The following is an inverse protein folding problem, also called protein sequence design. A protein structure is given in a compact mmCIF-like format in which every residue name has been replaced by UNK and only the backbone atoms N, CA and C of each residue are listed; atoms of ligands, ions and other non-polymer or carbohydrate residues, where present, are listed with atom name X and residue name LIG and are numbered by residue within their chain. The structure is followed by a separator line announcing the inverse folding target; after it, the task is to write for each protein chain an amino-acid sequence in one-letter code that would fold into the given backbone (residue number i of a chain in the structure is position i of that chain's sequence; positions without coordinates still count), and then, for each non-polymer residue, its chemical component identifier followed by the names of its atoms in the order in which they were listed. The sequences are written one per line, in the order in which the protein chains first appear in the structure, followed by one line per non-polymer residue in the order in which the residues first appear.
data_IF_863990705848
#
_entry.id   IF_863990705848
#
_cell.length_a   1.000
_cell.length_b   1.000
_cell.length_c   1.000
_cell.angle_alpha   90.00
_cell.angle_beta   90.00
_cell.angle_gamma   90.00
#
_symmetry.space_group_name_H-M   'P 1'
#
loop_
_entity.id
_entity.type
_entity.pdbx_description
1 polymer ?
#
# COMPACT_ATOMS: atom_id res chain seq x y z
N UNK A 1 -22.64 -10.82 3.76
CA UNK A 1 -22.36 -11.57 1.96
C UNK A 1 -21.09 -10.68 1.52
N UNK A 2 -20.90 -9.56 1.68
CA UNK A 2 -19.13 -8.95 1.54
C UNK A 2 -18.19 -9.62 2.29
N UNK A 3 -18.61 -10.01 3.70
CA UNK A 3 -17.04 -10.27 4.31
C UNK A 3 -17.26 -12.12 4.30
N UNK A 4 -18.32 -12.46 3.66
CA UNK A 4 -18.38 -13.79 3.71
C UNK A 4 -17.51 -14.18 1.69
N UNK A 5 -17.91 -13.33 1.16
CA UNK A 5 -17.03 -13.66 0.24
C UNK A 5 -15.41 -13.40 0.09
N UNK A 6 -15.08 -12.71 0.88
CA UNK A 6 -13.69 -12.32 1.08
C UNK A 6 -13.34 -13.49 1.69
N UNK A 7 -13.67 -14.19 2.80
CA UNK A 7 -12.95 -15.35 3.64
C UNK A 7 -12.95 -16.84 2.32
N UNK A 8 -14.21 -16.73 1.58
CA UNK A 8 -14.42 -17.89 1.09
C UNK A 8 -12.92 -17.68 -0.20
N UNK A 9 -12.49 -16.26 -0.94
CA UNK A 9 -11.60 -16.35 -1.92
C UNK A 9 -10.58 -16.29 -0.91
N UNK A 10 -9.83 -16.00 0.40
CA UNK A 10 -9.09 -16.30 1.08
C UNK A 10 -8.61 -17.92 1.27
N UNK A 11 -10.05 -18.48 1.38
CA UNK A 11 -10.08 -20.19 1.57
C UNK A 11 -9.65 -20.45 0.44
N UNK A 12 -9.83 -20.03 -0.68
CA UNK A 12 -9.36 -20.72 -2.35
C UNK A 12 -8.42 -20.69 -2.00
N UNK A 13 -7.60 -19.13 -2.17
CA UNK A 13 -5.83 -18.86 -2.15
C UNK A 13 -5.38 -19.71 -1.55
N UNK A 14 -5.67 -20.01 -0.23
CA UNK A 14 -5.21 -21.13 1.03
C UNK A 14 -4.80 -22.27 0.56
N UNK A 15 -5.77 -22.77 0.07
CA UNK A 15 -6.51 -24.38 -0.15
C UNK A 15 -6.24 -24.84 -1.49
N UNK A 16 -6.20 -24.05 -2.68
CA UNK A 16 -6.51 -24.49 -3.83
C UNK A 16 -4.94 -23.48 -5.13
N UNK A 17 -5.31 -22.10 -4.97
CA UNK A 17 -4.75 -21.65 -5.83
C UNK A 17 -3.25 -21.37 -5.55
N UNK A 18 -2.80 -20.77 -4.95
CA UNK A 18 -1.59 -21.02 -4.13
C UNK A 18 -0.39 -21.99 -4.82
N UNK A 19 -0.86 -23.24 -4.74
CA UNK A 19 -0.55 -24.23 -5.61
C UNK A 19 -0.50 -24.34 -6.79
N UNK A 20 -1.42 -23.64 -7.68
CA UNK A 20 -1.31 -23.33 -9.11
C UNK A 20 -0.69 -22.65 -9.47
N UNK A 21 -0.28 -21.79 -8.68
CA UNK A 21 1.28 -20.23 -9.16
C UNK A 21 2.03 -20.84 -10.03
N UNK A 22 2.85 -22.06 -9.04
CA UNK A 22 4.12 -22.60 -10.04
C UNK A 22 4.56 -24.25 -9.62
N UNK A 23 2.91 -25.09 -9.65
CA UNK A 23 2.90 -26.51 -9.01
C UNK A 23 3.10 -26.89 -8.30
N UNK A 24 3.98 -26.57 -7.05
CA UNK A 24 4.79 -26.67 -5.77
C UNK A 24 3.01 -26.99 -4.88
N UNK A 25 2.99 -27.69 -4.12
CA UNK A 25 2.18 -28.33 -3.17
C UNK A 25 3.04 -27.03 -2.26
N UNK A 26 1.82 -26.66 -1.38
CA UNK A 26 2.28 -25.59 -0.29
C UNK A 26 1.85 -26.07 0.92
N UNK A 27 1.66 -25.86 1.73
CA UNK A 27 1.52 -26.19 2.99
C UNK A 27 -0.05 -24.75 3.86
N UNK A 28 -0.88 -25.23 3.78
CA UNK A 28 -1.77 -24.27 4.01
C UNK A 28 -1.65 -23.67 5.28
N UNK A 29 -1.24 -24.52 6.14
CA UNK A 29 -0.72 -23.31 7.76
C UNK A 29 -0.21 -22.75 7.86
N UNK A 30 0.93 -22.63 6.49
CA UNK A 30 1.89 -21.95 6.41
C UNK A 30 1.57 -20.72 5.58
N UNK A 31 0.63 -20.94 4.50
CA UNK A 31 0.07 -20.10 3.72
C UNK A 31 -0.64 -19.01 4.81
N UNK A 32 -1.75 -19.41 5.52
CA UNK A 32 -2.33 -18.58 6.80
C UNK A 32 -1.52 -17.95 7.04
N UNK A 33 -0.24 -18.23 8.06
CA UNK A 33 0.36 -17.40 8.68
C UNK A 33 0.93 -16.08 8.08
N UNK A 34 1.73 -16.96 6.93
CA UNK A 34 1.88 -16.12 5.75
C UNK A 34 1.35 -15.05 5.78
N UNK A 35 0.49 -14.93 5.04
CA UNK A 35 -0.97 -13.92 4.68
C UNK A 35 -1.24 -12.90 5.94
N UNK A 36 -1.37 -14.01 7.52
CA UNK A 36 -1.77 -12.82 8.22
C UNK A 36 -0.59 -12.15 8.56
N UNK A 37 1.01 -12.98 8.49
CA UNK A 37 1.82 -11.78 8.68
C UNK A 37 1.89 -10.53 7.94
N UNK A 38 1.93 -11.02 6.70
CA UNK A 38 1.04 -9.97 5.27
C UNK A 38 0.43 -8.74 5.50
N UNK A 39 -0.86 -9.33 6.21
CA UNK A 39 -1.63 -8.45 6.32
C UNK A 39 -0.83 -7.31 7.35
N UNK A 40 -0.75 -7.95 8.68
CA UNK A 40 -0.29 -6.61 9.96
C UNK A 40 1.25 -6.18 9.34
N UNK A 41 1.30 -6.43 7.91
CA UNK A 41 2.52 -5.33 7.66
C UNK A 41 2.05 -4.78 6.51
N UNK A 42 1.34 -4.63 5.89
CA UNK A 42 0.43 -4.05 4.42
C UNK A 42 1.24 -2.32 4.76
N UNK A 43 1.75 -2.14 3.40
CA UNK A 43 2.00 -0.72 3.49
C UNK A 43 3.42 -0.67 4.03
N UNK A 44 4.20 -1.54 4.05
CA UNK A 44 5.64 -1.32 4.45
C UNK A 44 6.63 -1.93 3.97
N UNK A 45 7.59 -1.24 4.09
CA UNK A 45 9.11 -1.68 3.41
C UNK A 45 9.89 -2.88 4.27
N UNK A 46 9.00 -4.07 4.32
CA UNK A 46 9.63 -4.95 5.34
C UNK A 46 10.44 -6.13 4.29
N UNK A 47 11.31 -6.76 4.78
CA UNK A 47 11.85 -7.94 4.67
C UNK A 47 11.40 -8.99 4.36
N UNK A 48 12.14 -9.82 4.08
CA UNK A 48 11.44 -11.58 4.60
C UNK A 48 11.95 -12.19 5.76
N UNK A 49 12.88 -11.61 6.17
CA UNK A 49 13.48 -11.96 7.69
C UNK A 49 12.76 -10.77 8.49
N UNK A 50 11.94 -10.20 8.37
CA UNK A 50 10.89 -9.59 9.51
C UNK A 50 10.07 -10.50 9.58
N UNK A 51 9.35 -10.32 8.04
CA UNK A 51 7.99 -11.74 8.04
C UNK A 51 8.05 -12.64 9.00
N UNK A 52 9.38 -13.51 8.45
CA UNK A 52 10.05 -14.65 9.14
C UNK A 52 9.92 -14.51 10.96
N UNK A 53 9.86 -13.54 11.79
CA UNK A 53 10.34 -13.68 12.76
C UNK A 53 9.33 -13.45 13.49
N UNK A 54 8.06 -12.31 12.61
CA UNK A 54 6.82 -11.76 12.86
C UNK A 54 6.08 -13.02 13.20
N UNK A 55 6.11 -14.42 12.07
CA UNK A 55 5.33 -15.97 12.35
C UNK A 55 5.91 -16.51 13.08
N UNK A 56 7.41 -15.97 13.61
CA UNK A 56 7.86 -16.56 14.41
C UNK A 56 7.47 -16.44 16.29
N UNK A 57 7.17 -15.07 16.36
CA UNK A 57 7.02 -14.47 17.70
C UNK A 57 5.51 -14.47 17.85
N UNK A 58 4.69 -14.48 16.93
CA UNK A 58 3.24 -14.48 16.70
C UNK A 58 2.16 -16.67 16.47
N UNK A 59 3.42 -16.98 16.38
CA UNK A 59 2.54 -18.46 15.65
C UNK A 59 3.55 -19.55 16.29
N UNK A 60 4.73 -19.33 17.00
CA UNK A 60 6.15 -19.92 17.63
C UNK A 60 6.31 -20.99 16.44
N UNK A 61 6.22 -20.63 15.29
CA UNK A 61 6.78 -21.38 13.84
C UNK A 61 8.23 -20.98 13.05
N UNK A 62 9.16 -21.45 13.05
CA UNK A 62 10.32 -21.15 12.42
C UNK A 62 9.96 -21.57 10.62
N UNK A 63 10.00 -20.28 10.21
CA UNK A 63 9.93 -20.19 8.49
C UNK A 63 11.28 -19.56 8.18
N UNK A 64 11.57 -20.18 7.11
CA UNK A 64 13.17 -20.07 6.78
C UNK A 64 12.92 -18.85 5.44
N UNK A 65 13.49 -17.64 5.52
CA UNK A 65 13.26 -16.21 4.60
C UNK A 65 13.09 -17.03 2.93
N UNK A 66 13.60 -18.28 2.61
CA UNK A 66 13.69 -18.29 1.36
C UNK A 66 12.58 -19.06 1.04
N UNK A 67 11.90 -19.84 2.01
CA UNK A 67 10.43 -20.42 1.89
C UNK A 67 9.38 -19.10 1.97
N UNK A 68 9.43 -17.84 2.74
CA UNK A 68 8.89 -17.03 2.44
C UNK A 68 9.10 -16.24 1.45
N UNK A 69 9.77 -15.89 0.81
CA UNK A 69 9.99 -15.83 -0.55
C UNK A 69 9.59 -16.42 -1.92
N UNK A 70 9.77 -17.47 -1.93
CA UNK A 70 8.70 -18.80 -2.75
C UNK A 70 7.35 -17.99 -2.30
N UNK A 71 6.85 -18.04 -1.41
CA UNK A 71 5.49 -18.26 -0.88
C UNK A 71 4.98 -16.72 -1.59
N UNK A 72 5.91 -15.51 -0.76
CA UNK A 72 5.40 -13.85 -1.56
C UNK A 72 5.49 -14.08 -3.42
N UNK A 73 6.13 -14.85 -3.76
CA UNK A 73 6.14 -15.01 -5.28
C UNK A 73 4.84 -15.60 -5.65
N UNK A 74 4.75 -17.02 -5.41
CA UNK A 74 3.22 -17.64 -5.54
C UNK A 74 2.14 -16.58 -5.04
N UNK A 75 2.03 -15.89 -4.58
CA UNK A 75 0.96 -14.96 -3.81
C UNK A 75 0.58 -14.22 -4.95
N UNK A 76 2.30 -13.45 -5.55
CA UNK A 76 2.18 -12.32 -6.23
C UNK A 76 1.60 -12.87 -8.06
N UNK A 77 1.80 -14.03 -8.23
CA UNK A 77 1.66 -14.98 -9.39
C UNK A 77 0.19 -15.09 -10.10
N UNK A 78 -0.64 -14.80 -8.46
CA UNK A 78 -1.97 -15.26 -8.49
C UNK A 78 -2.69 -13.87 -8.41
N UNK A 79 -2.00 -12.41 -8.33
CA UNK A 79 -2.62 -11.40 -8.18
C UNK A 79 -3.29 -11.21 -6.70
N UNK A 80 -2.46 -11.67 -5.54
CA UNK A 80 -3.34 -11.89 -4.44
C UNK A 80 -2.58 -10.48 -3.34
N UNK A 81 -0.71 -10.46 -3.54
CA UNK A 81 -0.24 -9.27 -3.09
C UNK A 81 0.00 -8.77 -4.27
N UNK A 82 0.94 -7.72 -4.01
CA UNK A 82 1.61 -6.84 -5.36
C UNK A 82 3.10 -5.73 -4.58
N UNK A 83 4.01 -5.63 -5.38
CA UNK A 83 4.26 -4.75 -4.33
C UNK A 83 4.27 -2.95 -5.34
N UNK A 84 4.64 -2.17 -4.77
CA UNK A 84 4.74 -0.71 -5.12
C UNK A 84 6.06 -0.27 -5.20
N UNK A 85 6.67 -0.01 -6.17
CA UNK A 85 7.88 0.49 -7.15
C UNK A 85 8.42 1.70 -6.03
N UNK A 86 9.50 2.08 -5.39
CA UNK A 86 10.14 3.52 -4.84
C UNK A 86 10.02 4.41 -6.16
N UNK A 87 9.48 5.62 -6.07
CA UNK A 87 9.42 6.64 -7.10
C UNK A 87 11.06 7.29 -6.38
N UNK A 88 11.29 8.37 -7.95
CA UNK A 88 12.80 9.07 -8.02
C UNK A 88 12.41 9.96 -8.36
N UNK A 89 12.56 11.35 -8.17
CA UNK A 89 12.42 12.67 -9.22
C UNK A 89 13.44 12.52 -9.35
N UNK A 90 14.46 12.05 -9.61
CA UNK A 90 15.82 12.25 -10.04
C UNK A 90 16.05 10.58 -11.13
N UNK A 91 16.02 10.57 -12.47
CA UNK A 91 15.74 9.61 -13.39
C UNK A 91 17.09 8.59 -13.08
N UNK A 92 18.47 9.22 -13.00
CA UNK A 92 19.88 8.81 -12.95
C UNK A 92 20.12 8.34 -11.63
N UNK A 93 19.20 8.77 -10.59
CA UNK A 93 19.83 8.74 -8.73
C UNK A 93 20.18 7.05 -8.89
N UNK A 94 20.88 6.44 -8.16
CA UNK A 94 21.44 5.23 -7.69
C UNK A 94 20.22 4.53 -6.90
N UNK A 95 20.02 6.00 -5.23
CA UNK A 95 18.83 5.67 -4.38
C UNK A 95 17.96 5.26 -4.96
N UNK A 96 17.09 5.40 -5.51
CA UNK A 96 15.65 4.88 -5.97
C UNK A 96 15.96 3.20 -6.35
N UNK A 97 17.32 2.86 -7.43
CA UNK A 97 17.35 1.08 -7.15
C UNK A 97 17.08 0.15 -5.93
N UNK A 98 18.02 1.22 -4.79
CA UNK A 98 18.29 0.40 -3.65
C UNK A 98 17.25 0.80 -2.37
N UNK A 99 16.21 1.21 -2.91
CA UNK A 99 14.69 1.66 -2.18
C UNK A 99 14.04 -0.11 -2.47
N UNK A 100 13.29 -0.42 -0.82
CA UNK A 100 12.67 -1.69 -1.15
C UNK A 100 11.24 -1.26 -1.70
N UNK A 101 10.77 -2.03 -2.45
CA UNK A 101 9.30 -1.87 -2.77
C UNK A 101 8.50 -1.60 -1.64
N UNK A 102 7.30 -1.30 -1.23
CA UNK A 102 5.83 -1.64 -0.47
C UNK A 102 5.02 -2.67 -1.44
N UNK A 103 4.88 -2.65 0.20
CA UNK A 103 4.16 -3.93 -0.34
C UNK A 103 2.22 -4.12 0.00
N UNK A 104 1.67 -4.16 -0.82
CA UNK A 104 0.56 -4.26 -0.69
C UNK A 104 -0.71 -5.64 -0.89
N UNK A 105 -1.78 -5.92 -0.60
CA UNK A 105 -2.48 -6.87 -0.80
C UNK A 105 -3.12 -6.20 -1.89
N UNK A 106 -4.21 -6.14 -2.86
CA UNK A 106 -4.56 -6.07 -3.90
C UNK A 106 -6.05 -5.80 -3.63
N UNK A 107 -6.75 -5.98 -2.93
CA UNK A 107 -7.51 -5.53 -2.47
C UNK A 107 -7.76 -6.16 -0.59
N UNK A 108 -8.14 -4.61 0.45
CA UNK A 108 -8.08 -4.75 1.29
C UNK A 108 -8.90 -5.88 2.28
N UNK A 109 -9.79 -6.53 1.57
CA UNK A 109 -10.40 -7.27 2.24
C UNK A 109 -9.88 -8.55 2.35
N UNK A 110 -9.15 -9.14 1.70
CA UNK A 110 -8.27 -10.33 1.64
C UNK A 110 -7.50 -9.99 2.72
N UNK A 111 -7.42 -8.99 3.02
CA UNK A 111 -6.20 -9.16 4.07
C UNK A 111 -6.87 -9.00 5.59
N UNK A 112 -8.26 -8.47 5.50
CA UNK A 112 -9.18 -8.93 6.56
C UNK A 112 -9.57 -9.92 7.09
N UNK A 113 -9.95 -10.34 5.77
CA UNK A 113 -9.94 -12.16 6.18
C UNK A 113 -8.77 -12.67 6.57
N UNK A 114 -7.92 -12.72 5.85
CA UNK A 114 -6.22 -13.36 6.20
C UNK A 114 -6.22 -12.74 8.16
N UNK A 115 -5.96 -11.43 8.62
CA UNK A 115 -6.14 -11.54 10.15
C UNK A 115 -7.42 -11.98 10.77
N UNK A 116 -8.49 -12.18 10.64
CA UNK A 116 -9.56 -12.80 11.12
C UNK A 116 -10.16 -11.66 11.63
N UNK A 117 -10.41 -10.31 11.12
CA UNK A 117 -10.61 -9.13 11.96
C UNK A 117 -12.10 -8.44 11.56
N UNK A 118 -13.39 -8.36 12.09
CA UNK A 118 -14.11 -7.94 11.43
C UNK A 118 -14.89 -6.18 11.90
N UNK A 119 -15.80 -5.30 11.30
CA UNK A 119 -16.21 -4.46 11.47
C UNK A 119 -15.37 -3.80 12.50
N UNK A 120 -16.48 -3.96 13.71
CA UNK A 120 -15.95 -3.30 14.84
C UNK A 120 -14.61 -4.01 15.34
N UNK A 121 -14.02 -4.95 15.05
CA UNK A 121 -12.37 -4.75 15.20
C UNK A 121 -11.16 -3.98 14.88
N UNK A 122 -11.85 -3.28 13.73
CA UNK A 122 -11.13 -2.35 12.50
C UNK A 122 -11.67 -0.87 13.61
N UNK A 123 -13.30 -0.72 13.94
CA UNK A 123 -12.94 0.75 14.69
C UNK A 123 -12.55 0.64 15.42
N UNK A 124 -11.95 -0.66 16.83
CA UNK A 124 -11.27 -0.23 17.81
C UNK A 124 -9.75 -0.04 17.68
N UNK A 125 -9.45 -0.87 16.67
CA UNK A 125 -8.02 -0.61 16.15
C UNK A 125 -7.21 0.30 14.65
N UNK A 126 -7.51 2.10 15.38
CA UNK A 126 -7.95 3.27 13.84
C UNK A 126 -6.49 2.44 12.90
N UNK A 127 -5.41 2.13 13.91
CA UNK A 127 -4.24 2.11 12.79
C UNK A 127 -4.22 0.95 12.48
N UNK A 128 -4.33 -0.07 12.32
CA UNK A 128 -5.03 -1.41 11.73
C UNK A 128 -5.82 -1.17 10.26
N UNK A 129 -6.60 -0.27 10.56
CA UNK A 129 -8.15 0.51 9.88
C UNK A 129 -7.28 0.99 9.18
N UNK A 130 -6.19 1.80 9.12
CA UNK A 130 -5.57 3.01 8.41
C UNK A 130 -4.87 2.43 7.29
N UNK A 131 -4.19 1.41 7.93
CA UNK A 131 -3.39 0.24 6.88
C UNK A 131 -3.87 -0.40 5.79
N UNK A 132 -5.46 -0.19 6.43
CA UNK A 132 -6.45 -0.94 5.11
C UNK A 132 -7.15 0.05 4.49
N UNK A 133 -7.48 1.43 4.69
CA UNK A 133 -7.29 2.50 4.13
C UNK A 133 -6.78 2.56 3.03
N UNK A 134 -5.36 2.95 3.20
CA UNK A 134 -4.44 2.83 2.67
C UNK A 134 -4.47 1.97 1.65
N UNK A 135 -4.11 0.54 1.73
CA UNK A 135 -4.36 -0.11 0.62
C UNK A 135 -5.86 -0.16 -0.61
N UNK A 136 -6.53 -0.03 0.20
CA UNK A 136 -7.88 0.48 -0.74
C UNK A 136 -7.55 1.39 -1.53
N UNK A 137 -7.24 2.93 -0.99
CA UNK A 137 -6.67 4.22 -1.90
C UNK A 137 -5.58 3.87 -2.98
N UNK A 138 -4.66 2.91 -2.40
CA UNK A 138 -3.18 2.83 -3.14
C UNK A 138 -4.22 1.56 -4.24
N UNK A 139 -4.89 0.84 -4.30
CA UNK A 139 -5.44 -0.04 -5.10
C UNK A 139 -6.81 1.03 -6.69
N UNK A 140 -7.04 2.00 -5.93
CA UNK A 140 -7.78 2.80 -6.61
C UNK A 140 -7.10 3.37 -6.98
N UNK A 141 -5.90 4.00 -6.92
CA UNK A 141 -5.01 4.86 -7.30
C UNK A 141 -4.80 4.59 -8.56
N UNK A 142 -4.28 3.11 -8.32
CA UNK A 142 -3.58 2.25 -9.64
C UNK A 142 -4.68 2.21 -11.09
N UNK A 143 -5.77 1.89 -9.98
CA UNK A 143 -6.91 2.12 -11.34
C UNK A 143 -6.79 3.14 -12.62
N UNK A 144 -6.88 4.42 -11.84
CA UNK A 144 -7.03 5.96 -12.39
C UNK A 144 -5.70 5.98 -13.18
N UNK A 145 -4.77 5.84 -12.03
CA UNK A 145 -3.45 5.96 -13.05
C UNK A 145 -3.34 5.00 -14.13
N UNK A 146 -3.65 3.84 -14.21
CA UNK A 146 -3.33 3.14 -15.48
C UNK A 146 -4.25 3.90 -16.63
N UNK A 147 -5.97 4.11 -16.48
CA UNK A 147 -6.40 4.99 -17.12
C UNK A 147 -6.14 6.19 -17.78
N UNK A 148 -5.30 6.70 -17.50
CA UNK A 148 -4.11 7.92 -17.63
C UNK A 148 -3.15 7.36 -18.47
N UNK A 149 -2.62 6.27 -18.37
CA UNK A 149 -1.44 6.09 -18.87
C UNK A 149 -0.36 6.09 -17.58
N UNK A 150 -0.69 6.28 -16.72
CA UNK A 150 0.33 6.48 -15.52
C UNK A 150 1.12 5.52 -14.53
N UNK A 151 1.71 5.39 -13.64
CA UNK A 151 2.00 4.23 -12.35
C UNK A 151 1.85 4.98 -11.06
N UNK A 152 1.68 4.09 -10.39
CA UNK A 152 2.01 4.81 -8.63
C UNK A 152 2.96 3.74 -8.14
N UNK A 153 3.84 5.25 -7.35
CA UNK A 153 4.98 5.07 -6.89
C UNK A 153 4.58 5.54 -5.29
N UNK A 154 5.46 4.69 -4.30
CA UNK A 154 5.60 5.16 -2.99
C UNK A 154 7.31 5.84 -2.98
N UNK A 155 7.32 7.30 -1.90
CA UNK A 155 8.51 8.04 -1.57
C UNK A 155 8.63 7.81 -0.42
N UNK A 156 10.26 7.47 0.11
CA UNK A 156 10.76 7.52 1.04
C UNK A 156 12.27 7.91 1.52
N UNK A 157 12.68 8.81 1.71
CA UNK A 157 14.30 9.23 1.79
C UNK A 157 14.98 8.73 3.17
N UNK A 158 16.42 8.99 2.85
CA UNK A 158 17.08 8.49 4.15
C UNK A 158 16.64 8.94 5.83
N UNK A 159 15.91 10.55 5.29
CA UNK A 159 16.00 11.43 6.58
C UNK A 159 14.68 10.97 7.47
N UNK A 160 13.38 10.28 6.77
CA UNK A 160 12.17 9.75 7.18
C UNK A 160 11.10 10.25 6.32
N UNK A 161 11.10 11.21 5.19
CA UNK A 161 10.40 11.84 4.92
C UNK A 161 10.08 10.73 3.56
N UNK A 162 8.49 10.66 3.97
CA UNK A 162 7.39 9.80 3.40
C UNK A 162 6.32 10.97 2.26
N UNK A 163 6.00 9.87 1.30
CA UNK A 163 4.56 10.14 0.22
C UNK A 163 4.47 9.09 0.66
N UNK A 164 2.63 8.61 0.58
CA UNK A 164 2.36 7.36 0.76
C UNK A 164 1.99 6.83 -0.99
N UNK A 165 1.67 7.93 -1.91
CA UNK A 165 1.66 7.89 -3.20
C UNK A 165 1.72 8.85 -3.98
N UNK A 166 2.84 8.63 -5.33
CA UNK A 166 3.06 9.40 -6.13
C UNK A 166 2.40 8.51 -7.43
N UNK A 167 0.87 9.46 -7.91
CA UNK A 167 0.85 9.21 -9.38
C UNK A 167 1.67 9.69 -10.50
N UNK A 168 2.35 9.02 -11.54
CA UNK A 168 3.43 9.55 -12.25
C UNK A 168 2.91 8.80 -13.63
N UNK A 169 2.51 10.50 -14.45
CA UNK A 169 2.34 9.52 -16.33
C UNK A 169 3.20 10.30 -16.91
N UNK A 170 3.30 9.50 -17.99
CA UNK A 170 3.92 8.46 -19.15
C UNK A 170 4.52 9.99 -19.50
N UNK A 171 3.65 11.20 -19.96
CA UNK A 171 4.15 12.65 -20.59
C UNK A 171 5.16 13.25 -19.17
N UNK A 172 5.36 13.03 -18.40
CA UNK A 172 6.33 13.51 -17.01
C UNK A 172 5.30 14.36 -16.34
N UNK A 173 3.89 14.84 -16.05
CA UNK A 173 3.10 15.01 -15.18
C UNK A 173 3.15 13.61 -14.29
N UNK A 174 3.17 14.50 -12.94
CA UNK A 174 3.06 13.99 -11.48
C UNK A 174 2.27 14.77 -10.48
N UNK A 175 1.69 13.52 -9.68
CA UNK A 175 1.12 14.08 -8.48
C UNK A 175 1.27 13.68 -6.69
N UNK A 176 1.56 14.15 -5.77
CA UNK A 176 2.04 14.20 -4.77
C UNK A 176 0.50 13.40 -4.02
N UNK A 177 0.94 12.52 -3.13
CA UNK A 177 -0.57 11.88 -2.18
C UNK A 177 -0.22 11.58 -0.94
N UNK A 178 -0.85 12.06 -0.10
CA UNK A 178 -1.29 11.59 1.55
C UNK A 178 -2.27 10.91 1.68
N UNK A 179 -2.09 9.87 2.31
CA UNK A 179 -3.08 8.72 2.65
C UNK A 179 -3.81 9.09 4.17
N UNK A 180 -4.62 9.19 4.41
CA UNK A 180 -5.02 10.00 6.18
C UNK A 180 -6.70 9.28 6.31
N UNK A 181 -7.22 8.54 7.41
CA UNK A 181 -8.39 8.55 7.80
C UNK A 181 -9.21 9.65 7.53
N UNK A 182 -8.66 10.86 8.53
CA UNK A 182 -9.54 12.14 8.26
C UNK A 182 -9.40 12.56 9.48
N UNK A 183 -10.09 13.75 10.07
CA UNK A 183 -9.49 14.28 10.80
C UNK A 183 -8.82 15.64 10.69
N UNK A 184 -8.74 17.14 11.23
CA UNK A 184 -8.07 17.87 11.19
C UNK A 184 -6.31 18.33 11.02
N UNK A 185 -6.05 17.67 12.18
CA UNK A 185 -4.81 16.81 12.57
C UNK A 185 -4.45 16.57 11.47
N UNK A 186 -5.27 15.15 11.55
CA UNK A 186 -4.02 14.37 9.88
C UNK A 186 -3.74 14.96 9.16
N UNK A 187 -5.09 15.41 8.42
CA UNK A 187 -4.71 16.28 7.13
C UNK A 187 -3.71 17.62 7.01
N UNK A 188 -3.83 18.25 8.57
CA UNK A 188 -2.41 18.86 8.48
C UNK A 188 -1.10 18.55 8.56
N UNK A 189 -0.63 17.43 9.17
CA UNK A 189 0.34 16.75 9.35
C UNK A 189 0.29 15.69 7.80
N UNK A 190 -0.81 15.79 6.93
CA UNK A 190 -0.36 14.95 5.72
C UNK A 190 -0.03 16.43 4.54
N UNK A 191 -0.70 17.39 4.92
CA UNK A 191 -0.44 18.68 3.59
C UNK A 191 1.29 19.45 4.04
N UNK A 192 1.65 19.21 5.32
CA UNK A 192 2.98 19.60 5.18
C UNK A 192 4.11 18.47 5.31
N UNK A 193 3.90 17.74 5.11
CA UNK A 193 4.26 16.36 4.66
C UNK A 193 4.47 16.28 2.68
N UNK A 194 3.47 16.58 2.30
CA UNK A 194 3.42 17.13 0.82
C UNK A 194 4.31 18.48 0.54
N UNK A 195 4.58 19.27 0.90
CA UNK A 195 4.62 20.84 1.01
C UNK A 195 6.27 20.55 1.11
N UNK A 196 6.78 19.79 2.57
CA UNK A 196 8.79 19.50 2.41
C UNK A 196 8.45 18.56 1.39
N UNK A 197 8.29 17.77 0.85
CA UNK A 197 7.98 16.83 -0.30
C UNK A 197 8.62 17.98 -1.52
N UNK A 198 7.89 18.34 -2.26
CA UNK A 198 7.73 19.64 -2.91
C UNK A 198 8.88 20.92 -3.04
N UNK A 199 9.25 21.03 -1.76
CA UNK A 199 10.15 21.66 -1.58
C UNK A 199 11.52 21.44 -1.59
N UNK A 200 11.31 19.93 -1.59
CA UNK A 200 13.07 19.39 -1.60
C UNK A 200 13.38 18.84 -3.22
N UNK A 201 12.37 19.16 -4.16
CA UNK A 201 12.57 18.80 -5.18
C UNK A 201 13.06 19.84 -5.86
N UNK A 202 13.91 19.34 -6.88
CA UNK A 202 14.59 20.32 -7.32
C UNK A 202 14.34 21.15 -8.74
N UNK A 203 13.66 22.22 -9.19
CA UNK A 203 13.01 22.57 -10.27
C UNK A 203 13.79 22.93 -11.16
N UNK A 204 14.98 22.89 -11.34
CA UNK A 204 15.98 22.53 -12.26
C UNK A 204 15.96 21.50 -12.95
N UNK A 205 15.94 20.24 -12.38
CA UNK A 205 15.69 19.20 -13.00
C UNK A 205 14.69 18.40 -12.80
N UNK A 206 12.98 18.71 -12.17
CA UNK A 206 11.88 17.94 -12.33
C UNK A 206 11.10 19.18 -12.58
N UNK A 207 9.60 19.22 -12.81
CA UNK A 207 8.98 20.47 -12.82
C UNK A 207 8.56 19.84 -11.47
N UNK A 208 7.47 21.18 -10.99
CA UNK A 208 6.57 21.13 -10.12
C UNK A 208 5.49 19.74 -10.23
N UNK A 209 4.99 19.04 -9.21
CA UNK A 209 3.89 18.51 -9.06
C UNK A 209 3.01 19.17 -9.51
N UNK A 210 1.90 18.52 -10.06
CA UNK A 210 0.67 19.13 -10.84
C UNK A 210 -0.09 19.45 -9.46
N UNK A 211 -0.06 18.30 -8.11
CA UNK A 211 -0.95 18.66 -7.33
C UNK A 211 -0.50 18.37 -6.03
N UNK A 212 -0.80 19.01 -5.09
CA UNK A 212 -0.25 17.99 -3.69
C UNK A 212 -1.60 17.38 -2.96
N UNK A 213 -2.12 16.15 -2.60
CA UNK A 213 -3.33 16.01 -2.15
C UNK A 213 -3.57 15.31 -1.40
N UNK A 214 -4.53 15.28 -0.14
CA UNK A 214 -4.47 14.56 1.32
C UNK A 214 -5.46 13.88 1.23
N UNK A 215 -5.91 12.90 0.52
CA UNK A 215 -6.75 11.18 0.04
C UNK A 215 -7.58 11.43 1.71
N UNK A 216 -8.88 11.46 1.64
CA UNK A 216 -9.48 11.12 3.19
C UNK A 216 -10.33 10.24 2.95
N UNK A 217 -10.80 9.17 4.22
CA UNK A 217 -11.76 8.66 4.18
C UNK A 217 -12.95 8.74 4.80
N UNK A 218 -12.84 10.17 4.79
CA UNK A 218 -13.71 10.99 5.85
C UNK A 218 -13.96 11.93 5.43
N UNK A 219 -15.12 13.21 5.31
CA UNK A 219 -15.63 13.99 4.26
C UNK A 219 -16.57 13.92 3.45
N UNK A 220 -17.49 14.84 2.97
CA UNK A 220 -18.76 15.14 2.21
C UNK A 220 -18.41 15.62 0.85
N UNK A 221 -17.53 16.57 0.59
CA UNK A 221 -16.90 17.21 -0.52
C UNK A 221 -15.50 17.59 -0.19
N UNK A 222 -14.62 17.21 -1.56
CA UNK A 222 -13.38 17.78 -2.22
C UNK A 222 -13.61 19.80 -1.94
N UNK A 223 -12.36 19.86 -0.95
CA UNK A 223 -11.69 21.43 -1.22
C UNK A 223 -10.79 21.78 -1.90
N UNK A 224 -9.75 22.60 -1.91
CA UNK A 224 -8.70 23.60 -1.74
C UNK A 224 -8.20 24.30 -0.85
N UNK A 225 -7.37 24.11 -0.30
CA UNK A 225 -6.77 24.54 1.21
C UNK A 225 -6.34 25.71 0.76
N UNK A 226 -6.13 26.85 1.70
CA UNK A 226 -5.46 28.12 1.31
C UNK A 226 -3.75 27.74 0.93
N UNK A 227 -3.52 27.28 1.29
CA UNK A 227 -1.58 26.44 0.95
C UNK A 227 -1.80 25.54 -0.34
N UNK A 228 -2.97 25.55 -1.36
CA UNK A 228 -2.79 24.99 -2.27
C UNK A 228 -3.13 23.70 -2.38
N UNK A 229 -2.68 22.70 -1.02
CA UNK A 229 -3.17 21.32 -1.02
C UNK A 229 -4.50 21.06 -1.20
N UNK A 230 -4.82 19.99 -1.98
CA UNK A 230 -6.28 19.53 -2.41
C UNK A 230 -6.54 18.21 -0.85
N UNK A 231 -7.60 18.30 -0.28
CA UNK A 231 -8.28 17.31 0.49
C UNK A 231 -9.78 17.17 0.15
N UNK A 232 -9.44 15.72 -0.66
CA UNK A 232 -10.21 15.10 -1.09
C UNK A 232 -10.63 13.37 -0.62
N UNK A 233 -11.76 13.41 -0.07
CA UNK A 233 -12.47 12.00 0.19
C UNK A 233 -12.56 11.14 -0.87
N UNK A 234 -12.49 9.53 -0.57
CA UNK A 234 -11.71 8.60 -1.12
C UNK A 234 -13.53 8.65 -2.15
N UNK A 235 -14.43 8.97 -1.67
CA UNK A 235 -15.74 8.53 -2.19
C UNK A 235 -15.79 9.73 -3.40
N UNK A 236 -15.16 10.81 -3.42
CA UNK A 236 -15.39 11.61 -4.44
C UNK A 236 -14.20 11.52 -5.93
N UNK A 237 -13.37 10.88 -5.44
CA UNK A 237 -12.88 10.23 -6.73
C UNK A 237 -13.46 9.34 -8.03
N UNK A 238 -13.35 10.33 -8.97
CA UNK A 238 -13.93 9.59 -10.29
C UNK A 238 -12.70 9.24 -11.33
N UNK A 239 -13.13 7.90 -11.87
CA UNK A 239 -12.43 7.28 -13.69
C UNK A 239 -13.18 8.54 -14.60
#
# INVERSE_FOLDING_TARGET
IALDQAMDYYDAVVHSDINRADGVSKNPERVKRLMRSLARNQGQQIANTVIAEDIKANDGTTIEDETVASYVSALKKIFVVEDMPAWNPNLRSKTAIRSADTRYYVDPSIAVAAIGAGPNDLIGDLKTMGFLFETLCVRDLRVFADALNGEVYHYRDKNGLECDAVVHLRNGSYGLIEIKLGGDKLIEEGAESLKALRDKINPEKMKNPAFLLVLTGLGDFAYRRDDGVYVVPIGCLKA
#
